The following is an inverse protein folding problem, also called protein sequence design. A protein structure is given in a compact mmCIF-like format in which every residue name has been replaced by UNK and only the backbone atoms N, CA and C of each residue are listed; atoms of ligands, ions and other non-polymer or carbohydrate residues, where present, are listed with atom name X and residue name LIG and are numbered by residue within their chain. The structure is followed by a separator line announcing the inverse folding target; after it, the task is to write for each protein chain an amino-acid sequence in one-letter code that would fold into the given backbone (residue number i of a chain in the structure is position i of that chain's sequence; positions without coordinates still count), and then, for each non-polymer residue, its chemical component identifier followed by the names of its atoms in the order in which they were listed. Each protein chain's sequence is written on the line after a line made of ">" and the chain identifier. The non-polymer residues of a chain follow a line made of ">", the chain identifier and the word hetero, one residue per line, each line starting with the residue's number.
data_IF_399343793864
#
_entry.id   IF_399343793864
#
_cell.length_a   1.000
_cell.length_b   1.000
_cell.length_c   1.000
_cell.angle_alpha   90.00
_cell.angle_beta   90.00
_cell.angle_gamma   90.00
#
_symmetry.space_group_name_H-M   'P 1'
#
loop_
_entity.id
_entity.type
_entity.pdbx_description
1 polymer ?
#
# COMPACT_ATOMS: atom_id res chain seq x y z
N UNK A 1 56.04 52.09 4.09
CA UNK A 1 55.98 51.44 2.81
C UNK A 1 56.03 50.39 2.85
N UNK A 2 55.07 50.04 1.98
CA UNK A 2 54.51 48.61 1.83
C UNK A 2 54.66 47.61 2.51
N UNK A 3 53.40 46.67 2.64
CA UNK A 3 53.19 45.63 3.29
C UNK A 3 51.43 45.48 2.67
N UNK A 4 51.37 46.02 1.07
CA UNK A 4 49.95 45.39 0.32
C UNK A 4 50.25 43.89 -0.16
N UNK A 5 49.90 43.01 -0.22
CA UNK A 5 49.62 41.92 -1.53
C UNK A 5 49.78 40.42 -0.76
N UNK A 6 48.66 39.85 -0.82
CA UNK A 6 48.37 38.40 -1.44
C UNK A 6 47.63 37.75 0.09
N UNK A 7 46.57 38.07 -0.07
CA UNK A 7 45.12 36.88 0.66
C UNK A 7 44.78 37.19 -0.40
N UNK A 8 45.10 35.60 -1.40
CA UNK A 8 44.30 35.26 -2.58
C UNK A 8 43.53 34.63 -1.89
N UNK A 9 42.20 34.89 -2.05
CA UNK A 9 41.09 33.78 -1.77
C UNK A 9 41.10 32.84 -2.93
N UNK A 10 41.05 31.57 -1.91
CA UNK A 10 40.45 30.19 -2.15
C UNK A 10 39.35 30.29 -1.65
N UNK A 11 38.10 30.90 -2.42
CA UNK A 11 37.17 30.31 -2.52
C UNK A 11 36.70 28.62 -2.82
N UNK A 12 36.41 28.18 -1.72
CA UNK A 12 36.39 26.99 -2.16
C UNK A 12 35.16 26.83 -2.32
N UNK A 13 35.08 26.43 -3.94
CA UNK A 13 33.58 26.15 -4.06
C UNK A 13 33.40 24.52 -3.64
N UNK A 14 32.45 24.39 -2.33
CA UNK A 14 31.87 23.95 -2.26
C UNK A 14 30.49 23.91 -3.21
N UNK A 15 30.79 23.15 -4.60
CA UNK A 15 30.04 22.68 -5.61
C UNK A 15 29.50 21.35 -4.72
N UNK A 16 28.50 21.40 -3.49
CA UNK A 16 27.08 20.54 -3.09
C UNK A 16 26.54 20.59 -4.80
N UNK A 17 26.97 19.72 -5.70
CA UNK A 17 26.09 18.70 -6.54
C UNK A 17 24.25 18.67 -5.80
N UNK A 18 24.01 19.76 -5.30
CA UNK A 18 22.29 19.28 -5.10
C UNK A 18 21.82 18.59 -6.11
N UNK A 19 21.63 17.46 -5.92
CA UNK A 19 21.10 16.19 -6.63
C UNK A 19 19.60 16.77 -6.96
N UNK A 20 19.00 17.60 -8.40
CA UNK A 20 18.04 17.74 -8.11
C UNK A 20 17.01 16.94 -7.71
N UNK A 21 16.16 16.80 -6.64
CA UNK A 21 15.27 16.32 -6.41
C UNK A 21 13.91 16.01 -7.58
N UNK A 22 13.73 14.76 -7.59
CA UNK A 22 12.85 14.09 -9.17
C UNK A 22 11.09 14.84 -8.44
N UNK A 23 10.83 15.72 -9.64
CA UNK A 23 9.20 16.13 -9.74
C UNK A 23 8.34 15.14 -10.01
N UNK A 24 6.73 15.11 -9.50
CA UNK A 24 5.56 15.03 -10.73
C UNK A 24 5.08 16.05 -11.58
N UNK A 25 5.13 15.70 -12.80
CA UNK A 25 4.54 16.86 -13.80
C UNK A 25 3.46 17.88 -13.34
N UNK A 26 2.51 17.24 -12.65
CA UNK A 26 1.48 17.86 -11.51
C UNK A 26 0.39 17.48 -10.61
N UNK A 27 -0.42 17.67 -10.52
CA UNK A 27 -1.66 17.20 -9.26
C UNK A 27 -1.89 16.29 -10.00
N UNK A 28 -2.41 15.77 -11.46
CA UNK A 28 -3.01 14.27 -11.61
C UNK A 28 -1.55 13.07 -11.78
N UNK A 29 -0.73 13.77 -11.94
CA UNK A 29 1.07 12.40 -11.53
C UNK A 29 1.17 12.44 -10.41
N UNK A 30 0.50 13.00 -9.31
CA UNK A 30 0.75 13.03 -7.85
C UNK A 30 -0.56 12.14 -7.27
N UNK A 31 -1.41 12.44 -7.79
CA UNK A 31 -2.65 11.54 -7.38
C UNK A 31 -2.63 10.20 -7.97
N UNK A 32 -2.62 9.91 -9.24
CA UNK A 32 -2.75 8.80 -9.63
C UNK A 32 -0.88 7.64 -9.18
N UNK A 33 -0.53 8.52 -8.84
CA UNK A 33 0.76 7.85 -7.91
C UNK A 33 0.63 7.17 -7.02
N UNK A 34 -0.40 8.33 -6.39
CA UNK A 34 -0.48 7.87 -4.41
C UNK A 34 -1.53 7.06 -4.42
N UNK A 35 -2.64 7.28 -5.45
CA UNK A 35 -3.93 6.38 -5.47
C UNK A 35 -3.40 4.93 -5.91
N UNK A 36 -2.67 4.64 -6.87
CA UNK A 36 -2.05 3.63 -7.11
C UNK A 36 -0.59 2.89 -6.41
N UNK A 37 -0.46 3.74 -5.14
CA UNK A 37 -0.01 3.37 -4.49
C UNK A 37 -1.03 2.52 -3.19
N UNK A 38 -2.13 3.02 -2.70
CA UNK A 38 -3.15 3.17 -2.24
C UNK A 38 -3.63 1.80 -2.44
N UNK A 39 -3.78 1.72 -4.05
CA UNK A 39 -5.01 1.10 -4.64
C UNK A 39 -4.35 -0.50 -4.54
N UNK A 40 -3.98 -1.47 -3.73
CA UNK A 40 -3.02 -2.40 -3.84
C UNK A 40 -3.75 -4.03 -3.90
N UNK A 41 -3.17 -4.90 -3.32
CA UNK A 41 -3.62 -6.03 -3.13
C UNK A 41 -4.75 -5.99 -1.59
N UNK A 42 -4.28 -5.49 -0.81
CA UNK A 42 -5.49 -5.17 0.28
C UNK A 42 -6.99 -4.70 0.44
N UNK A 43 -7.16 -3.66 -0.92
CA UNK A 43 -8.39 -3.40 -1.13
C UNK A 43 -8.99 -4.57 -1.97
N UNK A 44 -8.57 -5.82 -3.40
CA UNK A 44 -8.77 -6.77 -3.68
C UNK A 44 -9.23 -7.81 -2.92
N UNK A 45 -8.41 -8.25 -2.15
CA UNK A 45 -8.85 -9.27 -1.47
C UNK A 45 -8.93 -9.30 0.28
N UNK A 46 -7.86 -8.75 1.14
CA UNK A 46 -8.18 -8.19 2.36
C UNK A 46 -9.77 -7.40 2.79
N UNK A 47 -10.07 -6.00 2.21
CA UNK A 47 -10.98 -5.62 2.68
C UNK A 47 -12.34 -6.68 2.02
N UNK A 48 -12.30 -7.02 1.08
CA UNK A 48 -13.94 -7.84 0.55
C UNK A 48 -14.00 -8.85 1.64
N UNK A 49 -12.81 -9.76 2.47
CA UNK A 49 -12.90 -10.62 3.10
C UNK A 49 -13.31 -10.10 4.92
N UNK A 50 -12.42 -9.05 5.21
CA UNK A 50 -12.93 -8.54 6.35
C UNK A 50 -14.54 -7.90 6.69
N UNK A 51 -14.58 -6.86 5.56
CA UNK A 51 -15.98 -7.11 5.17
C UNK A 51 -17.42 -7.67 5.28
N UNK A 52 -17.14 -8.77 4.67
CA UNK A 52 -17.79 -10.18 5.05
C UNK A 52 -17.54 -10.79 6.25
N UNK A 53 -16.56 -11.15 7.01
CA UNK A 53 -16.25 -11.20 8.60
C UNK A 53 -16.93 -10.36 9.42
N UNK A 54 -16.84 -9.02 9.09
CA UNK A 54 -17.05 -8.03 10.45
C UNK A 54 -18.43 -6.93 9.73
N UNK A 55 -19.11 -8.04 9.52
CA UNK A 55 -20.77 -7.27 9.50
C UNK A 55 -21.53 -6.41 8.36
N UNK A 56 -20.22 -6.59 6.59
CA UNK A 56 -20.91 -5.94 5.78
C UNK A 56 -21.22 -4.49 5.48
N UNK A 57 -22.11 -4.20 5.61
CA UNK A 57 -22.76 -2.93 5.09
C UNK A 57 -22.24 -1.88 6.29
N UNK A 58 -22.10 -2.51 8.00
CA UNK A 58 -21.79 -1.38 8.99
C UNK A 58 -20.32 -1.46 8.86
N UNK A 59 -19.48 -2.74 8.11
CA UNK A 59 -18.08 -2.42 8.43
C UNK A 59 -17.37 -1.44 6.88
N UNK A 60 -18.42 -1.18 6.11
CA UNK A 60 -17.85 0.01 4.97
C UNK A 60 -18.02 1.08 6.14
N UNK A 61 -19.31 1.00 6.31
CA UNK A 61 -19.76 2.47 6.93
C UNK A 61 -18.64 2.91 8.43
N UNK A 62 -17.96 1.96 8.92
CA UNK A 62 -17.00 2.62 10.03
C UNK A 62 -15.69 2.65 9.10
N UNK A 63 -15.38 1.80 8.11
CA UNK A 63 -14.35 2.15 7.01
C UNK A 63 -14.23 3.48 6.45
N UNK A 64 -15.25 3.82 5.55
CA UNK A 64 -15.59 5.49 5.08
C UNK A 64 -15.54 6.41 6.26
N UNK A 65 -15.89 6.52 7.73
CA UNK A 65 -15.77 7.42 8.48
C UNK A 65 -14.34 7.52 8.55
N UNK A 66 -13.53 6.58 8.93
CA UNK A 66 -11.87 6.75 9.41
C UNK A 66 -11.36 6.94 8.07
N UNK A 67 -11.73 6.72 6.89
CA UNK A 67 -11.03 7.01 5.88
C UNK A 67 -10.96 8.57 5.73
N UNK A 68 -12.40 9.39 5.80
CA UNK A 68 -12.30 10.64 5.78
C UNK A 68 -11.89 11.17 7.22
N UNK A 69 -11.74 11.05 8.35
CA UNK A 69 -10.96 11.33 9.51
C UNK A 69 -9.47 11.04 9.31
N UNK A 70 -9.46 9.25 10.11
CA UNK A 70 -8.10 9.10 10.31
C UNK A 70 -7.00 9.19 8.93
N UNK A 71 -7.96 8.31 8.02
CA UNK A 71 -7.02 7.98 6.48
C UNK A 71 -6.74 9.70 6.04
N UNK A 72 -7.29 10.42 5.88
CA UNK A 72 -7.01 12.10 5.53
C UNK A 72 -5.89 12.38 6.16
N UNK A 73 -5.92 12.69 7.53
CA UNK A 73 -5.89 13.15 8.78
C UNK A 73 -4.19 12.83 8.09
N UNK A 74 -3.46 11.68 8.28
CA UNK A 74 -2.51 10.82 8.05
C UNK A 74 -2.08 11.30 6.60
N UNK A 75 -2.57 10.96 5.28
CA UNK A 75 -1.85 11.52 3.93
C UNK A 75 -1.55 12.89 4.20
N UNK A 76 -2.19 14.00 4.70
CA UNK A 76 -1.62 15.47 5.08
C UNK A 76 -1.06 15.20 5.69
N UNK A 77 -0.82 14.69 7.18
CA UNK A 77 0.53 14.66 7.64
C UNK A 77 2.05 14.28 6.95
N UNK A 78 1.69 13.20 6.22
CA UNK A 78 2.82 12.81 5.68
C UNK A 78 3.38 13.81 4.27
N UNK A 79 2.24 13.70 3.64
CA UNK A 79 2.89 14.38 2.45
C UNK A 79 3.29 15.63 2.49
N UNK A 80 2.48 16.15 3.82
CA UNK A 80 3.15 17.91 3.86
C UNK A 80 4.39 17.58 4.15
N UNK A 81 4.59 16.83 5.30
CA UNK A 81 6.57 16.41 5.75
C UNK A 81 7.09 16.43 4.48
N UNK A 82 7.18 15.39 3.55
CA UNK A 82 8.03 15.06 2.24
C UNK A 82 7.86 16.66 1.72
N UNK A 83 7.05 17.38 1.35
CA UNK A 83 6.71 18.95 0.56
C UNK A 83 7.66 19.65 1.48
N UNK A 84 7.19 19.54 2.25
CA UNK A 84 7.85 20.45 3.30
C UNK A 84 9.78 20.67 3.39
N UNK A 85 10.23 19.20 3.22
CA UNK A 85 11.79 18.92 3.53
C UNK A 85 12.22 18.71 2.36
N UNK A 86 11.35 18.05 1.50
CA UNK A 86 12.09 17.55 -0.09
C UNK A 86 13.36 16.27 -0.23
N UNK A 87 12.99 15.68 1.27
CA UNK A 87 13.55 14.63 1.61
C UNK A 87 12.92 12.95 1.50
N UNK A 88 13.52 12.16 1.59
CA UNK A 88 12.83 10.63 1.73
C UNK A 88 12.76 10.82 3.20
N UNK A 89 11.78 9.58 3.96
CA UNK A 89 11.26 9.48 5.17
C UNK A 89 12.42 9.99 6.13
N UNK A 90 13.86 9.11 6.43
CA UNK A 90 15.08 9.83 7.29
C UNK A 90 15.33 11.01 7.31
N UNK A 91 15.25 11.67 5.96
CA UNK A 91 16.03 13.10 5.78
C UNK A 91 14.67 13.83 6.45
N UNK A 92 13.49 13.54 5.92
CA UNK A 92 12.18 14.53 6.39
C UNK A 92 12.05 14.51 8.26
N UNK A 93 12.64 13.77 8.88
CA UNK A 93 12.50 13.80 10.50
C UNK A 93 14.02 13.83 10.75
N UNK A 94 15.00 13.94 10.14
CA UNK A 94 16.16 14.52 10.63
C UNK A 94 16.20 15.94 10.24
N UNK A 95 15.18 16.66 9.28
CA UNK A 95 15.24 17.98 9.11
C UNK A 95 15.00 18.84 10.56
N UNK A 96 14.08 18.25 11.31
CA UNK A 96 13.56 19.03 12.47
C UNK A 96 14.35 18.75 13.14
N UNK A 97 15.70 18.09 13.13
CA UNK A 97 16.14 17.78 15.02
C UNK A 97 17.50 16.75 14.86
N UNK A 98 18.78 16.13 15.42
CA UNK A 98 19.28 15.07 15.38
C UNK A 98 18.87 14.61 16.90
N UNK A 99 18.15 14.11 17.33
CA UNK A 99 17.43 13.07 18.33
C UNK A 99 17.62 11.65 17.66
N UNK A 100 17.95 10.99 18.83
CA UNK A 100 18.11 8.98 18.34
C UNK A 100 16.61 9.09 18.04
N UNK A 101 15.12 9.57 18.70
CA UNK A 101 13.90 9.60 18.48
C UNK A 101 13.31 9.94 17.03
N UNK A 102 14.05 10.80 16.29
CA UNK A 102 13.52 11.76 15.45
C UNK A 102 14.38 10.57 14.41
N UNK A 103 15.82 9.98 14.71
CA UNK A 103 16.61 9.10 13.80
C UNK A 103 15.78 7.43 14.02
N UNK A 104 15.19 7.32 14.90
CA UNK A 104 14.28 6.19 14.75
C UNK A 104 12.73 6.21 14.06
N UNK A 105 12.33 7.41 14.26
CA UNK A 105 11.39 7.71 13.44
C UNK A 105 11.11 7.30 11.92
N UNK A 106 12.10 8.42 11.34
CA UNK A 106 12.85 8.36 9.75
C UNK A 106 13.00 7.11 9.71
N UNK A 107 13.92 6.28 10.06
CA UNK A 107 14.39 5.12 9.10
C UNK A 107 13.52 3.90 9.99
N UNK A 108 12.56 3.32 10.61
CA UNK A 108 11.30 3.03 10.92
C UNK A 108 10.56 2.78 9.30
N UNK A 109 9.81 4.07 9.37
CA UNK A 109 9.23 4.49 8.09
C UNK A 109 10.11 3.67 6.97
N UNK A 110 10.97 4.03 6.11
CA UNK A 110 11.83 3.92 5.62
C UNK A 110 12.36 2.48 5.61
N UNK A 111 12.09 1.35 6.16
CA UNK A 111 12.25 -0.26 6.76
C UNK A 111 11.38 -0.89 6.27
N UNK A 112 10.19 -0.39 6.88
CA UNK A 112 9.18 -0.68 6.39
C UNK A 112 9.25 -1.13 4.49
N UNK A 113 9.28 0.05 3.53
CA UNK A 113 8.65 -0.91 2.11
C UNK A 113 9.97 -1.17 2.08
N UNK A 114 11.33 -1.40 2.54
CA UNK A 114 12.27 -2.10 2.18
C UNK A 114 12.02 -3.71 2.41
N UNK A 115 10.80 -3.84 3.66
CA UNK A 115 10.97 -5.52 3.83
C UNK A 115 9.58 -5.69 3.25
N UNK A 116 8.49 -4.81 3.13
CA UNK A 116 6.92 -5.35 2.27
C UNK A 116 7.92 -5.45 0.80
N UNK A 117 8.27 -5.13 -0.13
CA UNK A 117 8.12 -5.36 -1.49
C UNK A 117 9.21 -6.45 -1.75
N UNK A 118 9.90 -6.85 -1.13
CA UNK A 118 10.24 -8.24 -1.64
C UNK A 118 9.50 -9.83 -1.84
N UNK A 119 7.97 -10.12 -0.50
CA UNK A 119 7.49 -10.48 0.18
C UNK A 119 6.40 -10.21 -1.07
N UNK A 120 5.73 -9.09 -1.08
CA UNK A 120 4.29 -8.48 -1.87
C UNK A 120 4.93 -8.37 -3.24
N UNK A 121 6.41 -9.09 -3.87
CA UNK A 121 6.48 -9.76 -5.24
C UNK A 121 6.31 -10.84 -5.22
N UNK A 122 6.32 -11.96 -4.20
CA UNK A 122 6.22 -12.83 -4.53
C UNK A 122 4.69 -12.89 -4.71
N UNK A 123 3.67 -12.15 -4.13
CA UNK A 123 2.55 -12.33 -4.60
C UNK A 123 1.77 -11.76 -5.84
N UNK A 124 2.68 -10.79 -5.93
CA UNK A 124 2.69 -10.53 -7.51
C UNK A 124 2.81 -11.35 -8.18
N UNK A 125 4.07 -11.93 -8.52
CA UNK A 125 4.42 -13.29 -9.08
C UNK A 125 3.01 -14.50 -9.44
N UNK A 126 2.65 -14.82 -8.07
CA UNK A 126 1.70 -15.54 -8.34
C UNK A 126 0.11 -15.58 -9.08
N UNK A 127 0.39 -13.75 -8.75
CA UNK A 127 -0.82 -13.15 -10.07
C UNK A 127 -0.53 -13.31 -11.23
N UNK A 128 0.91 -13.04 -11.97
CA UNK A 128 1.32 -13.06 -13.17
C UNK A 128 1.28 -14.78 -13.50
N UNK A 129 1.26 -15.62 -12.54
CA UNK A 129 1.15 -17.32 -13.34
C UNK A 129 -0.38 -17.37 -13.50
N UNK A 130 -0.97 -16.94 -12.52
CA UNK A 130 -2.87 -16.92 -12.49
C UNK A 130 -3.36 -16.50 -14.14
N UNK A 131 -2.52 -15.21 -14.02
CA UNK A 131 -2.82 -14.41 -15.17
C UNK A 131 -2.61 -15.48 -16.55
N UNK A 132 -1.37 -15.89 -16.84
CA UNK A 132 -0.90 -16.85 -17.72
C UNK A 132 -1.99 -18.05 -18.06
N UNK A 133 -1.82 -18.74 -16.90
CA UNK A 133 -3.02 -19.94 -17.01
C UNK A 133 -4.62 -19.69 -17.52
N UNK A 134 -4.95 -18.22 -16.85
CA UNK A 134 -6.15 -18.30 -17.61
C UNK A 134 -6.26 -18.16 -19.16
N UNK A 135 -4.86 -16.82 -19.66
CA UNK A 135 -4.87 -16.43 -21.14
C UNK A 135 -4.29 -17.61 -22.06
N UNK A 136 -3.73 -18.68 -21.36
CA UNK A 136 -3.31 -20.37 -22.00
C UNK A 136 -4.53 -21.05 -22.16
N UNK A 137 -5.72 -20.86 -21.31
CA UNK A 137 -6.97 -22.04 -21.46
C UNK A 137 -7.05 -22.78 -20.21
N UNK A 138 -6.22 -22.96 -19.52
CA UNK A 138 -6.05 -23.41 -18.42
C UNK A 138 -6.84 -23.20 -16.86
N UNK A 139 -7.64 -21.63 -17.09
CA UNK A 139 -8.05 -21.35 -16.20
C UNK A 139 -8.98 -22.76 -15.27
N UNK A 140 -9.62 -23.42 -15.84
CA UNK A 140 -10.00 -24.81 -15.41
C UNK A 140 -10.01 -25.68 -14.41
N UNK A 141 -8.24 -25.82 -14.18
CA UNK A 141 -7.48 -26.33 -13.80
C UNK A 141 -7.00 -25.32 -12.37
N UNK A 142 -7.35 -24.19 -12.32
CA UNK A 142 -6.56 -23.10 -10.83
C UNK A 142 -8.19 -23.43 -9.47
N UNK A 143 -9.26 -24.19 -10.24
CA UNK A 143 -10.09 -24.24 -9.81
C UNK A 143 -10.31 -25.81 -8.78
N UNK A 144 -9.14 -26.23 -9.37
CA UNK A 144 -8.82 -27.68 -8.42
C UNK A 144 -8.30 -27.43 -7.41
N UNK A 145 -8.63 -28.39 -6.29
CA UNK A 145 -8.48 -28.76 -4.92
C UNK A 145 -6.72 -29.00 -4.99
N UNK A 146 -6.23 -28.10 -4.29
CA UNK A 146 -4.63 -28.13 -3.78
C UNK A 146 -4.02 -27.71 -4.99
N UNK A 147 -4.27 -27.00 -6.29
CA UNK A 147 -3.41 -26.41 -7.56
C UNK A 147 -2.80 -25.25 -7.13
N UNK A 148 -3.02 -24.41 -6.05
CA UNK A 148 -2.63 -23.36 -5.36
C UNK A 148 -1.24 -23.75 -4.40
N UNK A 149 -1.65 -24.48 -2.94
CA UNK A 149 -0.50 -25.37 -2.42
C UNK A 149 0.23 -26.16 -3.16
N UNK A 150 -0.13 -26.65 -4.65
CA UNK A 150 0.83 -27.54 -5.40
C UNK A 150 2.14 -26.31 -6.30
N UNK A 151 1.43 -25.10 -6.49
CA UNK A 151 2.08 -24.12 -7.40
C UNK A 151 3.26 -23.42 -6.37
N UNK A 152 2.61 -22.93 -5.33
CA UNK A 152 4.02 -22.09 -3.99
C UNK A 152 4.68 -23.09 -3.78
N UNK A 153 4.50 -24.42 -3.42
CA UNK A 153 5.16 -25.64 -3.06
C UNK A 153 6.49 -26.35 -3.96
N UNK A 154 6.22 -25.97 -5.84
CA UNK A 154 7.14 -26.27 -6.52
C UNK A 154 8.07 -24.58 -6.58
N UNK A 155 8.79 -24.67 -5.37
CA UNK A 155 10.10 -23.52 -5.58
C UNK A 155 10.60 -23.06 -6.87
N UNK A 156 10.91 -23.71 -7.81
CA UNK A 156 11.19 -23.19 -9.52
C UNK A 156 10.20 -22.26 -9.95
N UNK A 157 8.82 -22.52 -9.92
CA UNK A 157 8.04 -22.24 -10.72
C UNK A 157 7.52 -20.79 -9.80
N UNK A 158 7.29 -21.32 -8.52
CA UNK A 158 7.18 -19.77 -7.45
C UNK A 158 8.39 -18.37 -7.63
N UNK A 159 10.04 -19.42 -7.85
CA UNK A 159 10.98 -17.99 -8.12
C UNK A 159 10.91 -17.70 -9.42
N UNK A 160 10.28 -18.37 -10.56
CA UNK A 160 10.40 -17.73 -11.82
C UNK A 160 9.30 -16.92 -11.91
N UNK A 161 8.14 -17.33 -11.25
CA UNK A 161 7.25 -16.22 -11.51
C UNK A 161 7.23 -14.82 -10.25
N UNK A 162 7.98 -15.01 -9.31
CA UNK A 162 8.63 -14.03 -8.34
C UNK A 162 9.72 -12.88 -9.18
N UNK A 163 10.60 -13.55 -9.69
CA UNK A 163 11.42 -12.39 -10.33
C UNK A 163 11.29 -12.01 -11.24
N UNK A 164 10.53 -12.86 -12.49
CA UNK A 164 9.56 -11.77 -13.53
C UNK A 164 8.57 -10.44 -13.01
N UNK A 165 7.85 -10.85 -11.37
CA UNK A 165 7.50 -9.71 -11.54
C UNK A 165 8.31 -8.56 -11.02
N UNK A 166 9.22 -9.05 -10.06
CA UNK A 166 10.02 -7.79 -9.47
C UNK A 166 11.17 -7.09 -10.55
N UNK A 167 11.26 -8.08 -11.74
CA UNK A 167 12.05 -7.25 -12.48
C UNK A 167 11.29 -6.31 -13.60
N UNK A 168 9.93 -6.93 -13.79
CA UNK A 168 9.02 -5.83 -14.28
C UNK A 168 9.47 -4.38 -13.15
N UNK A 169 8.86 -4.56 -12.08
CA UNK A 169 9.19 -3.73 -11.11
C UNK A 169 9.96 -2.24 -11.09
N UNK A 170 11.48 -3.42 -11.20
CA UNK A 170 12.99 -2.52 -11.35
C UNK A 170 13.05 -1.92 -12.72
N UNK A 171 12.22 -2.19 -13.59
CA UNK A 171 12.36 -2.13 -15.12
C UNK A 171 11.59 -0.35 -15.00
N UNK A 172 10.29 -0.89 -14.03
CA UNK A 172 9.81 0.57 -13.99
C UNK A 172 10.90 2.14 -13.47
N UNK A 173 11.58 1.44 -12.33
CA UNK A 173 11.89 2.07 -11.25
C UNK A 173 13.74 2.73 -11.82
N UNK A 174 14.05 1.86 -12.81
CA UNK A 174 14.95 2.55 -13.39
C UNK A 174 14.83 4.26 -14.43
N UNK A 175 13.53 3.67 -15.20
CA UNK A 175 13.00 4.49 -15.94
C UNK A 175 12.93 5.94 -15.02
N UNK A 176 13.01 5.79 -13.72
CA UNK A 176 12.43 7.31 -13.05
C UNK A 176 11.11 7.29 -12.44
N UNK A 177 11.14 8.67 -11.88
CA UNK A 177 10.32 9.11 -11.67
C UNK A 177 8.99 9.56 -12.07
N UNK A 178 8.80 10.65 -13.16
CA UNK A 178 8.05 11.05 -13.95
C UNK A 178 7.66 9.80 -15.38
N UNK A 179 9.13 9.45 -16.06
CA UNK A 179 8.78 8.68 -17.26
C UNK A 179 8.18 7.18 -16.85
N UNK A 180 8.94 6.26 -15.27
CA UNK A 180 8.29 5.35 -15.17
C UNK A 180 7.07 5.28 -13.97
N UNK A 181 7.36 5.87 -13.30
CA UNK A 181 6.19 5.73 -11.99
C UNK A 181 4.79 6.73 -11.81
N UNK A 182 4.90 7.80 -12.44
CA UNK A 182 4.25 8.67 -12.86
C UNK A 182 3.44 8.00 -14.54
N UNK A 183 4.36 7.94 -15.65
CA UNK A 183 3.84 7.58 -16.49
C UNK A 183 3.13 5.86 -16.52
N UNK A 184 3.57 5.11 -15.73
CA UNK A 184 3.24 3.64 -15.57
C UNK A 184 1.46 4.05 -14.43
N UNK A 185 1.31 4.74 -13.77
CA UNK A 185 0.34 4.91 -12.86
C UNK A 185 -0.66 5.82 -13.58
N UNK A 186 -0.49 6.64 -14.52
CA UNK A 186 -1.12 7.24 -15.47
C UNK A 186 -2.38 6.68 -16.30
N UNK A 187 -1.36 5.43 -16.83
CA UNK A 187 -1.85 4.31 -18.01
C UNK A 187 -2.89 3.19 -17.13
N UNK A 188 -2.26 3.05 -15.94
CA UNK A 188 -2.82 1.76 -14.94
C UNK A 188 -3.99 2.12 -14.14
N UNK A 189 -4.10 3.28 -13.58
CA UNK A 189 -5.12 3.40 -12.69
C UNK A 189 -6.42 4.11 -13.46
N UNK A 190 -6.74 4.82 -14.54
CA UNK A 190 -7.90 4.25 -15.73
C UNK A 190 -8.60 3.22 -16.07
N UNK A 191 -7.31 2.23 -16.09
CA UNK A 191 -7.78 0.78 -16.85
C UNK A 191 -8.26 0.15 -15.55
N UNK A 192 -7.48 0.09 -14.82
CA UNK A 192 -7.79 -0.23 -13.14
C UNK A 192 -9.30 -0.17 -12.81
N UNK A 193 -9.91 1.38 -12.62
CA UNK A 193 -11.15 1.70 -12.57
C UNK A 193 -11.99 1.05 -13.15
N UNK A 194 -11.96 0.99 -14.70
CA UNK A 194 -12.61 0.81 -15.63
C UNK A 194 -12.82 -0.70 -15.51
N UNK A 195 -12.03 -1.53 -15.47
CA UNK A 195 -11.79 -3.17 -14.73
C UNK A 195 -12.75 -3.46 -13.81
N UNK A 196 -12.84 -2.26 -12.71
CA UNK A 196 -13.11 -3.07 -11.66
C UNK A 196 -14.61 -2.49 -11.68
N UNK A 197 -15.36 -1.62 -12.67
CA UNK A 197 -16.82 -1.24 -12.86
C UNK A 197 -17.27 -2.57 -13.51
N UNK A 198 -16.29 -2.91 -14.65
CA UNK A 198 -17.01 -4.18 -15.55
C UNK A 198 -17.10 -5.32 -14.38
N UNK A 199 -16.19 -5.64 -13.79
CA UNK A 199 -16.54 -7.06 -13.52
C UNK A 199 -17.29 -6.78 -12.10
N UNK A 200 -17.43 -6.08 -11.31
CA UNK A 200 -18.49 -5.46 -10.36
C UNK A 200 -20.08 -5.75 -11.38
N UNK A 201 -19.96 -5.08 -12.17
CA UNK A 201 -21.62 -4.87 -13.07
C UNK A 201 -21.83 -6.75 -12.94
N UNK A 202 -20.67 -7.37 -13.85
CA UNK A 202 -21.22 -8.84 -13.88
C UNK A 202 -21.13 -9.38 -12.68
N UNK A 203 -20.87 -9.68 -11.67
CA UNK A 203 -20.48 -9.98 -10.31
C UNK A 203 -22.59 -9.68 -9.42
N UNK A 204 -22.65 -8.47 -9.93
CA UNK A 204 -24.27 -8.12 -9.43
C UNK A 204 -25.30 -8.46 -9.87
N UNK A 205 -24.65 -8.88 -11.40
CA UNK A 205 -26.08 -9.27 -11.59
C UNK A 205 -25.88 -10.91 -12.40
N UNK A 206 -25.22 -11.67 -11.71
CA UNK A 206 -24.95 -13.19 -11.01
C UNK A 206 -26.76 -13.11 -10.32
N UNK A 207 -27.00 -14.44 -10.86
CA UNK A 207 -28.57 -15.26 -10.06
C UNK A 207 -28.12 -15.32 -8.12
N UNK A 208 -28.68 -15.25 -7.53
CA UNK A 208 -28.34 -14.92 -5.71
C UNK A 208 -27.54 -13.72 -6.09
N UNK A 209 -26.80 -13.04 -6.67
CA UNK A 209 -25.72 -11.74 -5.96
C UNK A 209 -26.56 -10.78 -5.93
N UNK A 210 -28.06 -10.76 -5.47
CA UNK A 210 -28.53 -9.46 -4.54
C UNK A 210 -28.27 -9.78 -2.91
N UNK A 211 -28.27 -10.84 -2.57
CA UNK A 211 -27.93 -10.76 -0.95
C UNK A 211 -26.99 -10.38 -0.95
N UNK A 212 -25.68 -10.33 -1.74
CA UNK A 212 -24.47 -10.26 -1.22
C UNK A 212 -24.06 -8.72 -1.33
N UNK A 213 -25.10 -8.19 -2.37
CA UNK A 213 -24.97 -6.67 -2.63
C UNK A 213 -25.59 -5.92 -1.30
N UNK A 214 -26.73 -6.64 -0.82
CA UNK A 214 -27.40 -5.43 -0.10
C UNK A 214 -26.87 -6.10 1.50
N UNK A 215 -25.91 -7.48 1.72
CA UNK A 215 -25.35 -7.60 2.90
C UNK A 215 -24.09 -6.14 2.83
N UNK A 216 -23.56 -6.18 1.44
CA UNK A 216 -22.37 -5.74 1.79
C UNK A 216 -22.35 -3.99 1.74
N UNK A 217 -23.92 -3.51 0.95
CA UNK A 217 -24.18 -2.15 0.86
C UNK A 217 -25.12 -1.33 2.25
N UNK A 218 -25.70 -2.58 3.04
CA UNK A 218 -27.21 -2.24 3.48
C UNK A 218 -26.35 -2.03 4.98
N UNK A 219 -26.04 -1.17 5.94
CA UNK A 219 -25.69 -1.00 7.11
C UNK A 219 -26.68 -1.88 8.03
N UNK A 220 -26.28 -2.89 8.75
CA UNK A 220 -27.00 -3.57 10.06
C UNK A 220 -26.52 -3.30 11.24
N UNK A 221 -26.89 -2.41 12.07
CA UNK A 221 -26.44 -2.39 13.26
C UNK A 221 -26.29 -3.61 14.26
N UNK A 222 -27.18 -4.68 13.80
CA UNK A 222 -27.18 -6.04 14.91
C UNK A 222 -25.99 -6.98 14.32
N UNK A 223 -25.15 -6.45 13.29
CA UNK A 223 -23.62 -7.13 12.75
C UNK A 223 -22.75 -6.46 13.15
N UNK A 224 -23.46 -5.33 14.35
CA UNK A 224 -21.79 -4.79 14.88
C UNK A 224 -21.07 -5.25 15.82
N UNK A 225 -19.97 -5.03 15.94
CA UNK A 225 -18.96 -5.53 16.83
C UNK A 225 -17.53 -4.58 17.82
N UNK A 226 -17.16 -4.70 18.68
CA UNK A 226 -15.96 -3.85 18.56
C UNK A 226 -14.43 -4.42 17.56
N UNK A 227 -14.98 -5.58 17.04
CA UNK A 227 -13.73 -6.29 16.01
C UNK A 227 -14.34 -5.64 14.76
N UNK A 228 -15.28 -5.13 14.46
CA UNK A 228 -15.64 -4.31 13.15
C UNK A 228 -14.33 -3.18 13.14
N UNK A 229 -14.31 -2.05 14.27
CA UNK A 229 -13.89 -0.92 14.44
C UNK A 229 -12.33 -1.31 14.60
N UNK A 230 -11.62 -2.06 14.66
CA UNK A 230 -10.77 -2.61 15.01
C UNK A 230 -9.94 -3.24 13.72
N UNK A 231 -10.83 -3.69 13.17
CA UNK A 231 -10.45 -4.42 11.73
C UNK A 231 -10.58 -3.58 10.36
N UNK A 232 -11.78 -2.57 10.69
CA UNK A 232 -11.53 -1.68 9.73
C UNK A 232 -10.41 -0.25 9.98
N UNK A 233 -9.65 0.17 11.04
CA UNK A 233 -8.53 0.64 11.26
C UNK A 233 -7.73 -0.11 10.76
N UNK A 234 -7.70 -0.99 10.98
CA UNK A 234 -6.39 -1.72 10.57
C UNK A 234 -6.08 -1.76 8.64
N UNK A 235 -7.65 -1.82 8.14
CA UNK A 235 -7.40 -2.38 6.74
C UNK A 235 -6.95 -0.96 6.26
N UNK A 236 -7.46 0.44 6.92
CA UNK A 236 -7.28 1.40 6.39
C UNK A 236 -6.15 2.14 6.64
N UNK A 237 -5.15 1.30 7.55
CA UNK A 237 -4.06 1.91 7.87
C UNK A 237 -3.67 1.26 6.80
N UNK A 238 -3.39 0.18 6.52
CA UNK A 238 -2.62 -0.43 5.24
C UNK A 238 -3.17 -0.07 4.13
N UNK A 239 -4.32 0.50 3.86
CA UNK A 239 -4.92 -0.16 2.40
C UNK A 239 -4.20 1.72 2.21
N UNK A 240 -4.40 2.76 2.78
CA UNK A 240 -4.13 4.11 2.48
C UNK A 240 -2.48 4.17 1.96
N UNK A 241 -1.73 3.05 2.52
CA UNK A 241 -0.05 2.85 2.56
C UNK A 241 0.33 4.43 3.60
N UNK A 242 -0.63 4.46 4.50
CA UNK A 242 -0.29 5.13 5.91
C UNK A 242 1.26 4.33 6.72
N UNK A 243 2.33 5.58 7.08
CA UNK A 243 3.53 5.23 7.78
C UNK A 243 4.36 4.36 7.50
N UNK A 244 4.37 4.15 5.87
CA UNK A 244 5.17 3.15 4.53
C UNK A 244 6.12 4.28 4.22
N UNK A 245 6.41 5.29 4.31
CA UNK A 245 6.91 6.51 3.70
C UNK A 245 6.86 6.91 2.65
N UNK A 246 5.94 6.42 1.58
CA UNK A 246 5.78 6.46 0.59
C UNK A 246 5.12 7.88 0.33
N UNK A 247 3.96 8.02 1.35
CA UNK A 247 3.11 9.92 1.02
C UNK A 247 4.15 10.51 1.69
N UNK A 248 5.33 10.43 2.58
CA UNK A 248 6.55 11.38 2.63
C UNK A 248 7.29 11.41 1.44
N UNK A 249 7.89 10.37 0.57
CA UNK A 249 8.83 10.15 -0.47
C UNK A 249 7.82 11.14 -1.81
N UNK A 250 6.79 10.72 -1.59
CA UNK A 250 5.62 11.10 -3.07
C UNK A 250 5.39 12.67 -2.45
N UNK A 251 5.09 12.62 -1.36
CA UNK A 251 4.66 14.30 -1.03
C UNK A 251 6.34 15.62 -1.44
N UNK A 252 7.65 14.63 -1.10
CA UNK A 252 9.07 15.03 -1.39
C UNK A 252 9.12 16.12 -3.20
N UNK A 253 8.39 14.93 -4.23
CA UNK A 253 8.39 15.33 -5.33
C UNK A 253 7.14 16.18 -5.79
N UNK A 254 5.92 16.78 -4.99
CA UNK A 254 4.68 17.27 -5.07
C UNK A 254 5.15 18.65 -5.25
N UNK A 255 5.14 19.44 -6.61
CA UNK A 255 4.88 21.01 -6.28
C UNK A 255 4.44 21.80 -5.48
N UNK A 256 4.87 23.38 -5.72
CA UNK A 256 4.60 24.05 -4.11
C UNK A 256 3.04 23.98 -4.66
N UNK A 257 2.46 24.58 -5.60
CA UNK A 257 0.98 25.11 -6.18
C UNK A 257 0.43 24.24 -6.52
N UNK A 258 0.77 22.63 -6.16
CA UNK A 258 -0.13 21.97 -5.88
C UNK A 258 -1.06 21.64 -4.76
N UNK A 259 -1.87 21.99 -4.61
CA UNK A 259 -2.82 21.71 -3.25
C UNK A 259 -2.48 20.39 -2.65
N UNK A 260 -2.25 20.50 -1.24
CA UNK A 260 -2.25 19.37 -0.47
C UNK A 260 -3.95 18.57 -0.30
N UNK A 261 -4.53 19.26 0.27
CA UNK A 261 -6.15 19.11 0.59
C UNK A 261 -6.63 18.45 -0.28
N UNK A 262 -6.53 18.96 -1.77
CA UNK A 262 -7.43 18.15 -2.72
C UNK A 262 -7.11 17.14 -3.58
N UNK A 263 -5.55 16.84 -3.13
CA UNK A 263 -5.11 15.92 -3.92
C UNK A 263 -4.83 15.16 -2.80
N UNK A 264 -4.98 15.33 -1.44
CA UNK A 264 -5.51 14.21 -0.19
C UNK A 264 -7.15 13.77 -0.38
N UNK A 265 -7.88 14.37 -0.65
CA UNK A 265 -9.01 14.07 -1.13
C UNK A 265 -9.54 13.11 -2.29
N UNK A 266 -8.75 13.88 -3.18
CA UNK A 266 -8.67 12.87 -4.55
C UNK A 266 -8.16 11.09 -4.61
N UNK A 267 -7.27 11.17 -3.55
CA UNK A 267 -6.62 9.66 -2.69
C UNK A 267 -7.61 8.97 -2.06
N UNK A 268 -8.03 9.50 -1.46
CA UNK A 268 -9.09 9.27 -0.27
C UNK A 268 -10.35 8.36 -0.98
N UNK A 269 -10.66 9.13 -1.78
CA UNK A 269 -12.15 9.07 -3.15
C UNK A 269 -11.80 7.82 -3.90
N UNK A 270 -10.19 7.92 -4.64
CA UNK A 270 -9.88 6.33 -5.45
C UNK A 270 -9.90 5.44 -4.55
N UNK A 271 -9.17 5.50 -3.99
CA UNK A 271 -8.84 3.93 -2.71
C UNK A 271 -10.22 3.53 -1.80
N UNK A 272 -10.85 4.55 -1.76
CA UNK A 272 -11.78 3.97 -1.02
C UNK A 272 -13.65 3.15 -2.54
N UNK A 273 -13.35 4.22 -3.23
CA UNK A 273 -14.38 4.34 -4.76
C UNK A 273 -13.73 2.35 -4.93
N UNK A 274 -12.52 2.10 -5.30
CA UNK A 274 -11.58 0.72 -5.81
C UNK A 274 -12.02 -0.19 -4.42
N UNK A 275 -11.89 -0.11 -3.23
CA UNK A 275 -12.22 -1.11 -2.18
C UNK A 275 -14.20 -1.22 -1.71
N UNK A 276 -14.73 -0.59 -2.56
CA UNK A 276 -16.38 -0.67 -2.76
C UNK A 276 -16.49 -1.59 -3.96
N UNK A 277 -15.41 -1.02 -4.81
CA UNK A 277 -15.66 -2.46 -6.43
C UNK A 277 -15.28 -3.53 -5.89
N UNK A 278 -14.20 -3.19 -5.20
CA UNK A 278 -13.70 -5.01 -4.82
C UNK A 278 -14.81 -5.34 -3.91
N UNK A 279 -15.41 -4.73 -3.17
CA UNK A 279 -16.38 -5.21 -2.23
C UNK A 279 -17.96 -6.07 -3.34
N UNK A 280 -18.38 -5.43 -4.18
CA UNK A 280 -19.10 -5.42 -5.29
C UNK A 280 -18.71 -6.61 -6.08
N UNK A 281 -17.54 -6.48 -6.73
CA UNK A 281 -16.98 -7.88 -7.70
C UNK A 281 -16.90 -8.94 -6.60
N UNK A 282 -16.71 -9.50 -5.58
CA UNK A 282 -15.85 -10.10 -4.57
C UNK A 282 -17.28 -11.07 -3.82
N UNK A 283 -18.16 -10.38 -3.12
CA UNK A 283 -18.91 -10.50 -1.89
C UNK A 283 -20.13 -11.03 -2.86
N UNK A 284 -20.79 -10.17 -3.78
CA UNK A 284 -22.39 -11.01 -4.33
C UNK A 284 -21.90 -12.28 -5.27
N UNK A 285 -20.37 -12.24 -6.00
CA UNK A 285 -20.04 -13.54 -6.54
C UNK A 285 -20.09 -14.78 -5.90
N UNK A 286 -19.05 -14.47 -4.71
CA UNK A 286 -19.02 -15.77 -3.53
C UNK A 286 -20.65 -15.97 -2.69
N UNK A 287 -21.57 -14.92 -2.33
CA UNK A 287 -22.63 -15.45 -2.03
C UNK A 287 -23.80 -16.07 -3.09
N UNK A 288 -23.60 -15.62 -4.42
CA UNK A 288 -23.72 -16.62 -5.51
C UNK A 288 -23.47 -17.73 -5.61
N UNK A 289 -22.43 -18.10 -5.28
CA UNK A 289 -21.68 -19.20 -5.64
C UNK A 289 -22.24 -20.06 -4.29
N UNK A 290 -22.15 -19.87 -3.09
CA UNK A 290 -22.21 -20.29 -1.86
C UNK A 290 -23.41 -20.48 -1.32
N UNK A 291 -24.73 -19.84 -2.07
CA UNK A 291 -25.79 -19.69 -1.23
C UNK A 291 -26.05 -18.67 -0.02
N UNK A 292 -25.33 -18.01 -0.04
CA UNK A 292 -25.53 -17.17 1.01
C UNK A 292 -24.31 -16.76 2.09
N UNK A 293 -23.61 -17.95 2.07
CA UNK A 293 -22.62 -18.27 3.62
C UNK A 293 -21.77 -17.14 3.47
N UNK A 294 -21.55 -16.11 3.88
CA UNK A 294 -20.27 -15.30 4.62
C UNK A 294 -19.12 -15.70 4.69
N UNK A 295 -19.10 -17.15 5.23
CA UNK A 295 -17.94 -17.65 5.87
C UNK A 295 -17.22 -18.73 4.88
N UNK A 296 -17.78 -18.65 3.66
CA UNK A 296 -17.30 -19.07 2.26
C UNK A 296 -16.22 -18.28 2.15
N UNK A 297 -15.95 -16.94 2.57
CA UNK A 297 -15.02 -16.13 2.07
C UNK A 297 -13.87 -16.48 3.18
N UNK A 298 -12.58 -17.30 2.51
CA UNK A 298 -11.08 -17.11 3.32
C UNK A 298 -10.06 -16.03 3.67
N UNK A 299 -9.56 -16.41 4.28
CA UNK A 299 -8.65 -14.56 4.41
C UNK A 299 -7.79 -14.86 3.72
N UNK A 300 -7.32 -13.95 3.34
CA UNK A 300 -5.84 -13.77 2.55
C UNK A 300 -5.48 -14.18 1.33
N UNK A 301 -4.48 -14.74 0.63
CA UNK A 301 -4.33 -15.58 -0.86
C UNK A 301 -5.36 -16.20 -0.86
N UNK A 302 -6.11 -17.03 -0.25
CA UNK A 302 -6.67 -17.78 -0.22
C UNK A 302 -8.18 -17.49 -0.91
N UNK A 303 -8.15 -16.10 -0.82
CA UNK A 303 -10.09 -15.87 -1.03
C UNK A 303 -9.48 -16.06 -2.67
N UNK A 304 -8.30 -15.20 -3.15
CA UNK A 304 -8.16 -14.85 -4.39
C UNK A 304 -7.48 -16.03 -5.58
N UNK A 305 -6.87 -16.83 -4.94
CA UNK A 305 -5.87 -17.73 -5.30
C UNK A 305 -6.70 -19.20 -5.23
N UNK A 306 -7.79 -19.52 -4.26
CA UNK A 306 -8.79 -20.28 -4.43
C UNK A 306 -10.39 -20.20 -4.48
N UNK A 307 -10.58 -19.37 -3.88
CA UNK A 307 -11.93 -19.29 -4.16
C UNK A 307 -12.44 -18.52 -5.18
N UNK A 308 -12.02 -17.29 -5.72
CA UNK A 308 -12.01 -17.00 -6.49
C UNK A 308 -12.31 -17.69 -8.13
N UNK A 309 -10.99 -18.25 -8.13
CA UNK A 309 -11.14 -19.17 -9.41
C UNK A 309 -12.04 -20.52 -9.39
N UNK A 310 -12.26 -21.17 -8.13
CA UNK A 310 -13.67 -21.77 -7.79
C UNK A 310 -15.18 -21.18 -8.44
N UNK A 311 -15.27 -19.67 -8.33
CA UNK A 311 -16.65 -19.14 -8.44
C UNK A 311 -16.22 -18.39 -9.69
N UNK A 312 -15.31 -18.53 -10.47
CA UNK A 312 -15.40 -18.11 -11.73
C UNK A 312 -15.40 -19.37 -12.67
N UNK A 313 -15.08 -20.67 -12.59
CA UNK A 313 -15.38 -21.57 -13.01
C UNK A 313 -16.96 -22.38 -12.78
N UNK A 314 -17.65 -21.52 -11.69
CA UNK A 314 -19.23 -21.57 -11.66
C UNK A 314 -19.67 -20.98 -12.17
N UNK A 315 -18.92 -19.77 -13.35
CA UNK A 315 -19.88 -18.72 -13.88
C UNK A 315 -19.40 -19.28 -15.13
N UNK A 316 -21.02 -18.79 -16.35
CA UNK A 316 -20.37 -18.43 -17.58
C UNK A 316 -19.58 -17.44 -17.75
N UNK A 317 -18.83 -17.67 -18.88
CA UNK A 317 -17.68 -16.98 -19.23
C UNK A 317 -16.29 -16.22 -18.00
N UNK A 318 -16.80 -17.46 -17.30
CA UNK A 318 -15.56 -17.65 -16.01
C UNK A 318 -14.08 -17.35 -16.85
N UNK A 319 -13.38 -17.81 -17.52
CA UNK A 319 -12.44 -17.57 -18.34
C UNK A 319 -11.80 -16.06 -18.30
N UNK A 320 -13.25 -15.54 -19.55
CA UNK A 320 -13.33 -14.07 -19.86
C UNK A 320 -12.95 -13.27 -18.34
N UNK A 321 -13.36 -13.31 -17.70
CA UNK A 321 -14.10 -13.03 -16.15
C UNK A 321 -12.64 -12.98 -15.72
N UNK A 322 -11.89 -14.04 -15.57
CA UNK A 322 -10.49 -14.38 -14.70
C UNK A 322 -9.44 -13.68 -15.42
N UNK A 323 -9.45 -13.42 -16.78
CA UNK A 323 -8.45 -12.64 -17.40
C UNK A 323 -8.33 -11.13 -17.08
N UNK A 324 -9.75 -10.42 -17.14
CA UNK A 324 -10.20 -9.40 -16.70
C UNK A 324 -9.73 -9.26 -15.11
N UNK A 325 -9.76 -10.06 -13.98
CA UNK A 325 -9.64 -9.93 -12.61
C UNK A 325 -8.33 -10.02 -12.62
N UNK A 326 -7.64 -10.93 -12.51
CA UNK A 326 -5.91 -11.10 -13.19
C UNK A 326 -5.08 -9.86 -13.47
N UNK A 327 -6.02 -9.07 -14.45
CA UNK A 327 -4.81 -7.78 -15.05
C UNK A 327 -5.53 -7.19 -14.01
N UNK A 328 -6.23 -6.79 -13.48
CA UNK A 328 -7.06 -5.79 -12.53
C UNK A 328 -6.13 -5.85 -11.45
N UNK A 329 -6.24 -7.05 -10.89
CA UNK A 329 -4.84 -7.29 -9.64
C UNK A 329 -3.40 -7.42 -10.23
N UNK A 330 -2.88 -7.72 -11.39
CA UNK A 330 -1.58 -7.50 -11.70
C UNK A 330 -1.21 -6.00 -11.67
N UNK A 331 -2.49 -5.00 -12.14
CA UNK A 331 -2.22 -3.77 -12.25
C UNK A 331 -1.97 -3.38 -10.61
N UNK A 332 -2.96 -3.42 -9.93
CA UNK A 332 -3.03 -3.04 -8.58
C UNK A 332 -1.81 -3.73 -8.18
N UNK A 333 -1.43 -4.64 -8.36
CA UNK A 333 -0.03 -5.29 -7.45
C UNK A 333 1.33 -4.39 -7.69
N UNK A 334 1.16 -4.02 -9.41
CA UNK A 334 2.38 -3.05 -9.94
C UNK A 334 2.51 -2.05 -9.27
N UNK A 335 1.57 -1.09 -9.28
CA UNK A 335 1.41 0.34 -8.54
C UNK A 335 1.78 0.59 -7.38
N UNK A 336 1.57 -0.53 -6.31
CA UNK A 336 1.73 -0.68 -5.15
C UNK A 336 3.40 -0.78 -4.98
N UNK A 337 3.51 -2.06 -5.59
CA UNK A 337 4.99 -2.11 -6.13
C UNK A 337 6.22 -1.39 -6.01
N UNK A 338 5.78 -1.03 -7.06
CA UNK A 338 6.44 0.74 -7.70
C UNK A 338 6.60 1.99 -6.41
N UNK A 339 5.25 2.22 -6.21
CA UNK A 339 5.81 3.21 -4.82
C UNK A 339 6.17 2.97 -3.72
N UNK A 340 6.16 1.22 -3.36
CA UNK A 340 7.05 0.60 -2.51
C UNK A 340 8.60 0.70 -2.51
N UNK A 341 8.54 0.28 -3.47
CA UNK A 341 10.62 0.72 -4.22
C UNK A 341 10.94 1.55 -4.30
N UNK A 342 9.83 2.94 -4.98
CA UNK A 342 10.33 3.83 -5.04
C UNK A 342 10.93 4.60 -4.06
N UNK A 343 10.00 4.48 -2.66
CA UNK A 343 10.31 4.98 -1.35
C UNK A 343 11.99 4.01 -0.99
N UNK A 344 11.44 3.27 -0.94
CA UNK A 344 13.34 2.73 -0.66
C UNK A 344 14.41 2.95 -1.40
N UNK A 345 14.40 3.59 -3.11
CA UNK A 345 15.06 3.55 -3.52
C UNK A 345 15.58 5.56 -3.26
N UNK A 346 15.02 6.34 -3.54
CA UNK A 346 14.82 7.34 -2.85
C UNK A 346 15.72 7.69 -1.09
N UNK A 347 15.32 6.71 -0.17
CA UNK A 347 16.10 6.81 0.85
C UNK A 347 17.61 6.51 0.89
N UNK A 348 17.87 5.65 -0.13
CA UNK A 348 19.50 5.63 -0.20
C UNK A 348 19.93 6.52 -1.08
N UNK A 349 19.45 7.25 -2.11
CA UNK A 349 19.59 8.28 -2.56
C UNK A 349 19.88 9.69 -1.94
N UNK A 350 18.71 9.76 -0.91
CA UNK A 350 19.34 10.82 -0.16
C UNK A 350 20.27 10.50 1.36
N UNK A 351 20.29 9.34 1.73
CA UNK A 351 21.52 9.27 2.77
C UNK A 351 22.84 8.82 2.66
N UNK A 352 22.74 7.91 1.16
CA UNK A 352 24.09 7.63 0.73
C UNK A 352 24.71 8.82 0.15
N UNK A 353 23.96 9.57 -0.60
CA UNK A 353 24.34 10.43 -2.12
C UNK A 353 24.55 9.61 -3.40
N UNK A 354 23.98 8.56 -3.21
CA UNK A 354 23.99 7.49 -4.82
C UNK A 354 23.23 7.62 -5.68
N UNK A 355 23.34 7.50 -6.60
CA UNK A 355 22.56 7.96 -8.07
C UNK A 355 21.45 7.23 -8.15
N UNK A 356 20.56 7.20 -8.64
CA UNK A 356 19.38 6.15 -8.84
C UNK A 356 19.76 4.72 -9.38
N UNK A 357 20.44 4.58 -10.24
CA UNK A 357 20.73 3.24 -10.61
C UNK A 357 21.75 2.55 -9.58
N UNK A 358 22.46 3.15 -8.89
CA UNK A 358 23.26 2.10 -7.56
C UNK A 358 21.69 1.50 -6.72
N UNK A 359 20.98 3.03 -6.44
CA UNK A 359 20.47 2.73 -4.91
C UNK A 359 19.38 1.63 -5.86
N UNK A 360 18.68 1.25 -6.68
CA UNK A 360 17.79 0.54 -7.73
C UNK A 360 18.45 -0.66 -7.69
N UNK A 361 19.44 -1.04 -8.14
CA UNK A 361 20.39 -2.38 -8.23
C UNK A 361 20.84 -2.96 -6.62
N UNK A 362 20.88 -1.84 -5.63
CA UNK A 362 20.81 -2.55 -4.34
C UNK A 362 19.57 -2.67 -3.55
N UNK A 363 18.61 -1.76 -4.31
CA UNK A 363 17.32 -2.25 -3.74
C UNK A 363 16.72 -3.94 -4.57
N UNK A 364 17.37 -3.61 -5.30
CA UNK A 364 16.88 -5.33 -6.10
C UNK A 364 17.41 -6.28 -5.84
N UNK A 365 18.64 -5.68 -5.54
CA UNK A 365 19.54 -7.07 -4.42
C UNK A 365 18.76 -7.96 -3.30
N UNK A 366 18.35 -6.53 -2.77
CA UNK A 366 17.96 -6.77 -1.35
C UNK A 366 15.88 -7.58 -1.64
N UNK A 367 15.65 -7.07 -2.60
CA UNK A 367 14.22 -7.48 -3.17
C UNK A 367 14.33 -9.11 -3.52
N UNK A 368 15.39 -9.70 -4.30
CA UNK A 368 15.61 -10.77 -4.65
C UNK A 368 16.04 -11.79 -3.79
N UNK A 369 17.24 -11.03 -2.61
CA UNK A 369 17.32 -12.10 -1.89
C UNK A 369 16.16 -12.62 -1.02
N UNK A 370 15.85 -11.42 -0.17
CA UNK A 370 14.37 -11.35 0.76
C UNK A 370 12.74 -12.13 0.08
N UNK A 371 12.68 -11.74 -0.70
CA UNK A 371 12.01 -11.89 -1.39
C UNK A 371 12.16 -13.99 -2.18
N UNK A 372 13.15 -14.14 -2.40
CA UNK A 372 13.97 -15.91 -2.32
C UNK A 372 13.15 -16.38 -1.47
N UNK A 373 13.72 -15.36 -0.33
CA UNK A 373 13.44 -16.23 1.24
C UNK A 373 11.73 -16.89 1.16
N UNK A 374 11.05 -15.68 0.83
CA UNK A 374 9.38 -15.45 0.84
C UNK A 374 9.11 -16.53 -0.37
N UNK A 375 9.66 -16.77 -1.28
CA UNK A 375 8.87 -17.61 -2.38
C UNK A 375 9.35 -19.11 -2.37
N UNK A 376 10.47 -19.29 -1.87
CA UNK A 376 11.23 -20.67 -1.75
C UNK A 376 10.18 -21.49 -0.01
N UNK A 377 9.91 -20.07 0.74
CA UNK A 377 9.35 -20.35 2.06
C UNK A 377 7.65 -21.38 2.20
N UNK A 378 7.24 -21.75 1.42
CA UNK A 378 6.31 -22.96 0.50
C UNK A 378 6.46 -23.70 0.12
N UNK A 379 8.25 -24.15 -0.33
CA UNK A 379 8.63 -25.59 -0.85
C UNK A 379 9.45 -26.05 -0.40
N UNK A 380 10.76 -25.47 -1.29
CA UNK A 380 12.32 -26.57 -0.14
C UNK A 380 12.68 -25.60 0.67
N UNK A 381 12.39 -24.63 1.49
CA UNK A 381 12.92 -23.79 2.17
C UNK A 381 11.57 -23.86 3.57
N UNK A 382 10.35 -24.69 3.38
CA UNK A 382 9.38 -24.97 4.39
C UNK A 382 9.11 -25.34 5.83
N UNK A 383 10.19 -26.20 5.84
CA UNK A 383 10.79 -26.43 7.13
C UNK A 383 11.50 -25.34 8.15
N UNK A 384 12.34 -24.33 7.39
CA UNK A 384 12.69 -23.06 8.09
C UNK A 384 11.55 -22.19 8.68
N UNK A 385 11.47 -22.07 9.40
CA UNK A 385 10.35 -21.29 10.05
C UNK A 385 11.31 -19.88 11.29
N UNK A 386 10.39 -18.34 11.40
CA UNK A 386 10.74 -17.47 12.13
C UNK A 386 9.49 -17.43 13.36
N UNK A 387 9.70 -17.70 14.45
CA UNK A 387 8.77 -17.89 15.25
C UNK A 387 7.16 -18.88 14.88
N UNK A 388 7.76 -19.90 14.26
CA UNK A 388 6.58 -20.75 13.66
C UNK A 388 6.19 -20.45 12.53
N UNK A 389 6.70 -19.05 11.60
CA UNK A 389 5.85 -18.19 10.40
C UNK A 389 6.80 -19.04 9.37
N UNK A 390 6.37 -18.82 8.09
CA UNK A 390 6.93 -18.48 6.62
C UNK A 390 7.54 -17.85 6.86
N UNK A 391 8.36 -16.98 6.23
CA UNK A 391 9.18 -16.23 5.69
C UNK A 391 8.67 -15.10 5.12
N UNK A 392 7.23 -15.30 4.35
CA UNK A 392 6.15 -14.41 3.84
C UNK A 392 5.77 -13.78 4.73
N UNK A 393 4.80 -14.67 5.81
CA UNK A 393 4.16 -14.22 6.90
C UNK A 393 4.52 -13.61 8.23
N UNK A 394 6.00 -14.18 8.47
CA UNK A 394 6.64 -13.42 9.34
C UNK A 394 7.19 -11.71 8.88
N UNK A 395 7.24 -11.65 7.40
CA UNK A 395 7.62 -10.19 7.38
C UNK A 395 6.01 -9.70 7.11
N UNK A 396 5.27 -9.91 6.33
CA UNK A 396 4.03 -9.61 6.44
C UNK A 396 3.92 -9.15 7.99
N UNK A 397 3.52 -10.21 8.98
CA UNK A 397 3.50 -9.75 10.34
C UNK A 397 4.39 -8.45 11.01
N UNK A 398 5.62 -8.87 10.60
CA UNK A 398 6.68 -7.74 10.70
C UNK A 398 6.52 -6.47 10.63
N UNK A 399 5.86 -6.25 9.07
CA UNK A 399 5.83 -5.13 9.03
C UNK A 399 4.56 -4.29 9.33
N UNK A 400 3.40 -5.11 8.81
CA UNK A 400 2.43 -4.63 9.30
C UNK A 400 1.43 -4.69 10.14
N UNK A 401 1.84 -5.57 10.94
CA UNK A 401 1.07 -6.00 12.18
C UNK A 401 2.12 -4.89 13.65
N UNK A 402 3.64 -4.78 13.57
CA UNK A 402 4.48 -4.05 14.60
C UNK A 402 4.82 -2.53 13.70
N UNK A 403 5.54 -2.91 13.07
CA UNK A 403 6.41 -1.58 12.58
C UNK A 403 5.75 -0.34 11.92
N UNK A 404 4.57 -0.56 10.97
CA UNK A 404 3.64 0.28 10.25
C UNK A 404 3.12 1.07 11.70
N UNK A 405 2.19 0.41 12.89
CA UNK A 405 1.61 1.31 13.91
C UNK A 405 2.57 2.12 14.77
N UNK A 406 3.85 1.85 14.88
CA UNK A 406 4.96 2.15 15.92
C UNK A 406 5.44 3.56 15.07
N UNK A 407 5.60 3.57 13.35
CA UNK A 407 5.99 4.39 12.44
C UNK A 407 4.78 5.31 12.63
N UNK A 408 3.42 5.17 12.55
CA UNK A 408 2.52 5.90 12.64
C UNK A 408 2.40 6.98 14.25
N UNK A 409 2.50 6.25 14.83
CA UNK A 409 2.82 7.22 16.70
C UNK A 409 4.08 7.92 16.16
N UNK A 410 5.12 7.27 15.90
CA UNK A 410 6.10 8.27 15.39
C UNK A 410 6.03 9.66 14.75
N UNK A 411 4.88 9.52 13.46
CA UNK A 411 4.89 10.32 13.08
C UNK A 411 3.71 11.01 13.56
N UNK A 412 2.73 10.53 14.21
CA UNK A 412 1.77 11.79 15.06
C UNK A 412 2.83 12.50 16.23
N UNK A 413 3.72 12.08 16.87
CA UNK A 413 4.45 12.71 17.80
C UNK A 413 5.24 13.50 16.66
N UNK A 414 6.50 13.30 15.94
CA UNK A 414 6.84 14.56 15.09
C UNK A 414 6.12 15.20 14.58
N UNK A 415 4.58 15.25 14.31
CA UNK A 415 4.10 16.59 13.73
C UNK A 415 3.28 16.94 14.73
N UNK A 416 3.07 16.55 16.44
CA UNK A 416 1.87 17.04 17.11
C UNK A 416 3.22 17.89 17.79
N UNK A 417 4.43 17.36 17.84
CA UNK A 417 5.42 17.50 18.97
C UNK A 417 6.59 18.25 18.44
N UNK A 418 7.27 18.49 17.80
CA UNK A 418 8.20 18.96 17.10
C UNK A 418 8.26 19.58 16.32
N UNK A 419 8.16 19.67 15.33
CA UNK A 419 7.45 20.40 14.02
C UNK A 419 6.34 21.18 14.60
N UNK A 420 5.07 20.98 15.06
CA UNK A 420 4.18 21.76 15.63
C UNK A 420 3.20 21.42 14.01
N UNK A 421 1.40 21.37 14.77
CA UNK A 421 0.56 21.37 13.40
C UNK A 421 0.33 22.57 12.88
N UNK A 422 0.77 23.82 13.03
CA UNK A 422 0.42 25.29 12.44
C UNK A 422 1.37 25.23 11.79
N UNK A 423 2.89 24.61 11.84
CA UNK A 423 3.92 24.38 10.22
C UNK A 423 3.01 23.66 9.30
N UNK A 424 2.38 22.59 9.68
CA UNK A 424 1.38 21.41 8.34
C UNK A 424 0.59 22.82 8.15
N UNK A 425 -0.16 23.56 8.65
CA UNK A 425 -1.12 24.29 8.39
C UNK A 425 -0.66 25.19 7.15
N UNK A 426 0.18 25.77 7.61
CA UNK A 426 1.22 26.82 7.12
C UNK A 426 1.41 26.12 5.49
N UNK A 427 2.10 24.90 5.60
CA UNK A 427 2.60 24.46 4.55
C UNK A 427 1.10 23.83 3.12
N UNK A 428 0.15 23.58 4.05
CA UNK A 428 -1.07 23.11 3.31
C UNK A 428 -2.04 23.95 2.53
N UNK A 429 -1.89 25.53 3.47
CA UNK A 429 -2.27 26.63 3.11
C UNK A 429 -1.65 27.58 2.17
N UNK A 430 -0.09 27.18 1.69
CA UNK A 430 0.38 27.64 1.06
C UNK A 430 0.09 28.65 -0.13
N UNK A 431 0.36 29.30 -0.98
CA UNK A 431 0.01 29.56 -2.21
C UNK A 431 -1.74 30.23 -2.22
N UNK A 432 -2.36 30.47 -0.95
CA UNK A 432 -3.81 30.98 -0.77
C UNK A 432 -4.59 29.07 -0.97
N UNK A 433 -3.97 28.19 -0.49
CA UNK A 433 -4.56 27.02 -1.10
C UNK A 433 -5.72 26.62 0.27
N UNK A 434 -6.94 26.40 -0.09
CA UNK A 434 -8.06 26.19 1.34
C UNK A 434 -7.59 24.62 2.12
N UNK A 435 -7.57 25.03 3.19
CA UNK A 435 -7.59 24.03 4.22
C UNK A 435 -8.94 23.92 4.91
N UNK A 436 -9.66 23.30 4.35
CA UNK A 436 -11.58 23.11 4.45
C UNK A 436 -11.44 22.33 6.17
N UNK A 437 -10.99 21.02 5.84
CA UNK A 437 -11.20 19.97 6.96
C UNK A 437 -10.18 20.29 8.37
N UNK A 438 -9.35 21.15 8.00
CA UNK A 438 -8.36 21.78 9.09
C UNK A 438 -9.03 21.12 11.05
N UNK A 439 -10.33 21.82 11.23
CA UNK A 439 -10.57 21.60 12.80
C UNK A 439 -10.39 19.45 12.82
N UNK A 440 -10.86 18.82 11.85
CA UNK A 440 -11.03 17.48 11.88
C UNK A 440 -9.51 17.32 11.62
N UNK A 441 -8.87 17.51 11.21
CA UNK A 441 -7.25 17.60 11.11
C UNK A 441 -6.53 17.14 12.72
N UNK A 442 -6.79 18.64 13.11
CA UNK A 442 -6.15 19.03 14.25
C UNK A 442 -6.54 18.32 15.64
N UNK A 443 -7.88 17.54 15.56
CA UNK A 443 -8.30 16.77 16.37
C UNK A 443 -8.22 15.67 16.36
N UNK A 444 -7.89 15.08 15.18
CA UNK A 444 -7.22 13.79 14.51
C UNK A 444 -6.05 13.61 15.29
N UNK A 445 -5.10 14.51 14.86
CA UNK A 445 -3.81 14.15 15.07
C UNK A 445 -3.29 14.21 16.36
N UNK A 446 -3.81 15.50 16.78
CA UNK A 446 -3.29 15.49 18.49
C UNK A 446 -3.47 14.62 19.22
N UNK A 447 -5.09 13.69 19.00
CA UNK A 447 -5.83 12.83 19.93
C UNK A 447 -5.89 11.10 19.75
N UNK A 448 -6.39 11.26 18.30
CA UNK A 448 -6.97 9.93 18.21
C UNK A 448 -6.04 9.00 16.72
N UNK A 449 -5.48 9.55 16.41
CA UNK A 449 -4.42 8.85 15.75
C UNK A 449 -3.66 8.37 16.47
N UNK A 450 -2.73 8.73 17.56
CA UNK A 450 -1.84 7.95 17.90
C UNK A 450 -2.58 7.19 18.83
N UNK A 451 -3.79 7.35 19.51
CA UNK A 451 -4.56 6.37 20.20
C UNK A 451 -4.94 4.87 19.25
N UNK A 452 -5.53 5.13 18.04
CA UNK A 452 -6.00 4.42 17.16
C UNK A 452 -4.51 3.82 16.51
N UNK A 453 -3.28 4.08 16.31
CA UNK A 453 -2.38 3.35 15.82
C UNK A 453 -1.59 2.58 17.90
N UNK A 454 -1.90 3.03 18.66
CA UNK A 454 -1.66 1.99 19.45
C UNK A 454 -2.56 0.92 20.23
N UNK A 455 -3.97 1.02 19.67
CA UNK A 455 -4.94 0.09 19.36
C UNK A 455 -4.39 -1.13 18.45
N UNK A 456 -4.52 -0.49 17.02
CA UNK A 456 -4.14 -1.76 16.25
C UNK A 456 -2.63 -2.37 16.73
N UNK A 457 -1.60 -1.69 17.30
CA UNK A 457 -0.43 -2.53 17.64
C UNK A 457 -0.90 -3.48 18.83
N UNK A 458 -1.33 -2.79 19.71
CA UNK A 458 -1.85 -4.10 20.82
C UNK A 458 -2.66 -5.40 20.10
N UNK A 459 -3.71 -4.86 19.27
CA UNK A 459 -4.67 -5.52 18.81
C UNK A 459 -4.16 -7.01 18.08
N UNK A 460 -2.99 -6.09 17.25
CA UNK A 460 -2.28 -6.71 16.04
C UNK A 460 -1.23 -8.15 17.24
N UNK A 461 -0.74 -7.44 18.14
CA UNK A 461 0.16 -8.16 18.97
C UNK A 461 -0.82 -9.11 19.67
N UNK A 462 -1.94 -9.17 20.28
CA UNK A 462 -2.58 -9.62 20.99
C UNK A 462 -3.39 -10.89 19.70
N UNK A 463 -3.48 -11.14 19.15
CA UNK A 463 -3.80 -11.86 17.64
C UNK A 463 -2.87 -12.61 17.58
N UNK A 464 -1.57 -12.16 17.17
CA UNK A 464 0.03 -13.14 17.14
C UNK A 464 0.30 -14.06 18.37
N UNK A 465 -0.01 -13.36 19.42
CA UNK A 465 0.13 -14.24 20.65
C UNK A 465 -1.40 -15.23 21.21
N UNK A 466 -1.95 -15.40 19.98
CA UNK A 466 -3.77 -16.04 19.82
C UNK A 466 -4.32 -15.60 21.18
N UNK A 467 -4.29 -14.30 21.63
CA UNK A 467 -5.57 -13.82 23.04
C UNK A 467 -6.54 -13.57 22.14
N UNK A 468 -6.46 -12.97 21.17
CA UNK A 468 -7.61 -12.58 20.27
C UNK A 468 -7.85 -12.99 18.67
N UNK A 469 -9.10 -13.89 18.19
CA UNK A 469 -8.75 -13.93 16.80
C UNK A 469 -9.37 -13.00 15.70
N UNK A 470 -8.52 -12.35 15.01
CA UNK A 470 -8.58 -11.35 14.05
C UNK A 470 -8.72 -11.83 12.20
#
# INVERSE_FOLDING_TARGET
>A
MLHLVLSTGKEEKNTETQHKRSAFSGKLGFVLSAAGASVGLGNIWRFPYLAAKYGGGIFLLVYILLAVTFGYTMIIAETALGRMTRKSPVGAYSHFGKGKGLAFGGWINAVIPILIVPYYSVIGGWVIHYLAQYLTGHGSALASDGYFSGFISNGLLAEIAFLLFTFITLGIIFAGVRNGVERVSKVMMPVLVVLSVVIAVYSVTRPGALAGVKYFLVPNPANFSWMTVVSAMGQMFYSLSIAMGILVTFGSYMKKNVSIEQSTENVEIFDTAIAIMAGLMIIPAVFAFSGGDPDTLQAGPALMFITIPKVFASMGMGTAVGVLFFVLVLFAALTSSIALTESAVSTFEDELGWDRTRSTILIGCIMITLGSLSALGYGPLASVTVFGMQFLDFFDFLTNSVMMPIAAIATCLLVSRIVGVEKIEEEVTREGQPFRRKPVFNFMLRYLCPIFAAIILASSVANALGWIAM
#
